data_IF_876680320295
#
_entry.id   IF_876680320295
#
_cell.length_a   1.000
_cell.length_b   1.000
_cell.length_c   1.000
_cell.angle_alpha   90.00
_cell.angle_beta   90.00
_cell.angle_gamma   90.00
#
_symmetry.space_group_name_H-M   'P 1'
#
loop_
_entity.id
_entity.type
_entity.pdbx_description
1 polymer ?
#
# COMPACT_ATOMS: atom_id res chain seq x y z
N UNK A 1 -15.25 -17.76 47.80
CA UNK A 1 -15.99 -17.64 46.52
C UNK A 1 -15.09 -16.77 45.40
N UNK A 2 -14.64 -18.02 44.89
CA UNK A 2 -13.83 -16.94 43.81
C UNK A 2 -13.64 -16.78 42.78
N UNK A 3 -13.25 -15.75 42.30
CA UNK A 3 -13.22 -15.32 40.83
C UNK A 3 -12.11 -16.47 40.24
N UNK A 4 -12.34 -17.11 38.63
CA UNK A 4 -12.01 -17.40 37.44
C UNK A 4 -11.12 -16.31 36.76
N UNK A 5 -10.17 -15.77 36.83
CA UNK A 5 -9.43 -15.62 35.75
C UNK A 5 -8.88 -16.61 34.82
N UNK A 6 -9.36 -16.25 33.71
CA UNK A 6 -7.98 -16.89 32.48
C UNK A 6 -6.78 -17.15 32.49
N UNK A 7 -5.98 -17.91 32.25
CA UNK A 7 -4.04 -17.97 32.16
C UNK A 7 -3.95 -17.87 30.88
N UNK A 8 -2.54 -17.42 30.39
CA UNK A 8 -2.46 -17.56 29.24
C UNK A 8 -1.21 -18.96 29.33
N UNK A 9 -1.46 -19.74 28.93
CA UNK A 9 -1.04 -21.24 28.95
C UNK A 9 0.06 -21.34 28.00
N UNK A 10 1.30 -20.42 27.93
CA UNK A 10 2.64 -19.91 27.09
C UNK A 10 4.04 -19.80 28.32
N UNK A 11 3.84 -20.00 29.47
CA UNK A 11 5.14 -19.65 29.95
C UNK A 11 5.23 -21.09 30.54
N UNK A 12 6.26 -21.92 29.76
CA UNK A 12 7.18 -23.04 30.56
C UNK A 12 8.16 -23.11 29.21
N UNK A 13 9.45 -22.32 28.95
CA UNK A 13 10.39 -23.19 29.18
C UNK A 13 11.39 -22.03 29.29
N UNK A 14 12.35 -22.11 30.00
CA UNK A 14 13.35 -21.07 29.98
C UNK A 14 14.74 -21.62 29.49
N UNK A 15 15.01 -20.67 28.32
CA UNK A 15 16.81 -21.21 27.98
C UNK A 15 17.21 -19.84 27.57
N UNK A 16 18.42 -19.59 28.14
CA UNK A 16 19.15 -18.21 28.54
C UNK A 16 19.72 -17.82 27.19
N UNK A 17 19.33 -16.46 26.79
CA UNK A 17 20.13 -15.68 26.12
C UNK A 17 21.89 -16.02 26.01
N UNK A 18 22.40 -16.17 24.65
CA UNK A 18 23.99 -16.11 24.49
C UNK A 18 24.23 -17.16 23.51
N UNK A 19 23.80 -16.95 21.97
CA UNK A 19 24.38 -17.28 20.82
C UNK A 19 23.87 -16.55 19.90
N UNK A 20 23.17 -15.25 19.92
CA UNK A 20 22.86 -14.04 18.92
C UNK A 20 23.82 -13.44 18.23
N UNK A 21 25.11 -14.06 17.88
CA UNK A 21 26.53 -13.29 17.21
C UNK A 21 27.09 -14.29 16.19
N UNK A 22 26.63 -14.69 15.28
CA UNK A 22 27.53 -15.81 14.27
C UNK A 22 26.84 -16.57 13.00
N UNK A 23 26.15 -15.88 12.28
CA UNK A 23 26.23 -16.42 10.58
C UNK A 23 25.67 -15.37 10.04
N UNK A 24 26.75 -14.32 10.11
CA UNK A 24 27.01 -13.25 8.35
C UNK A 24 27.16 -14.70 7.82
N UNK A 25 26.06 -15.28 6.85
CA UNK A 25 26.40 -16.48 5.97
C UNK A 25 26.44 -15.73 4.59
N UNK A 26 27.75 -15.56 4.22
CA UNK A 26 27.85 -14.62 2.48
C UNK A 26 26.73 -14.56 1.80
N UNK A 27 26.66 -13.00 1.65
CA UNK A 27 26.01 -12.88 0.82
C UNK A 27 25.61 -13.38 -0.74
N UNK A 28 25.34 -14.37 -0.96
CA UNK A 28 24.55 -14.54 -2.32
C UNK A 28 23.46 -13.77 -2.67
N UNK A 29 23.04 -13.10 -3.37
CA UNK A 29 21.97 -12.45 -3.94
C UNK A 29 20.62 -13.67 -3.60
N UNK A 30 19.89 -13.36 -2.79
CA UNK A 30 18.31 -14.50 -3.00
C UNK A 30 17.50 -14.41 -4.23
N UNK A 31 17.50 -15.78 -4.58
CA UNK A 31 16.95 -16.01 -5.69
C UNK A 31 16.09 -15.27 -5.99
N UNK A 32 15.23 -14.49 -6.64
CA UNK A 32 14.09 -13.94 -6.28
C UNK A 32 13.43 -14.83 -7.81
N UNK A 33 12.13 -14.08 -7.62
CA UNK A 33 11.38 -14.93 -8.61
C UNK A 33 11.08 -15.04 -9.54
N UNK A 34 12.47 -14.72 -10.38
CA UNK A 34 12.95 -14.86 -12.05
C UNK A 34 14.45 -14.86 -11.87
N UNK A 35 14.84 -15.75 -12.65
CA UNK A 35 16.61 -16.16 -12.88
C UNK A 35 17.26 -15.14 -13.26
N UNK A 36 18.44 -15.02 -13.03
CA UNK A 36 19.33 -14.38 -13.44
C UNK A 36 19.91 -14.22 -14.32
N UNK A 37 20.35 -12.97 -14.97
CA UNK A 37 20.23 -12.29 -16.73
C UNK A 37 19.34 -11.33 -17.08
N UNK A 38 18.16 -10.75 -15.99
CA UNK A 38 17.18 -10.06 -16.59
C UNK A 38 17.42 -8.32 -16.22
N UNK A 39 18.12 -7.56 -16.20
CA UNK A 39 19.12 -6.35 -15.97
C UNK A 39 18.44 -5.56 -17.18
N UNK A 40 18.90 -6.01 -18.82
CA UNK A 40 18.61 -5.26 -19.49
C UNK A 40 17.48 -5.96 -20.15
N UNK A 41 16.49 -7.11 -19.35
CA UNK A 41 15.34 -7.28 -19.96
C UNK A 41 14.26 -6.72 -19.23
N UNK A 42 14.30 -5.94 -17.65
CA UNK A 42 14.07 -5.49 -17.18
C UNK A 42 13.84 -4.66 -17.28
N UNK A 43 15.29 -3.61 -18.61
CA UNK A 43 14.49 -1.91 -18.55
C UNK A 43 14.37 -2.11 -19.62
N UNK A 44 13.88 -3.47 -20.75
CA UNK A 44 13.19 -3.77 -21.88
C UNK A 44 11.70 -3.07 -21.31
N UNK A 45 11.43 -4.21 -20.52
CA UNK A 45 10.12 -3.72 -19.95
C UNK A 45 9.75 -2.81 -19.52
N UNK A 46 10.05 -2.06 -18.89
CA UNK A 46 10.34 -0.82 -18.36
C UNK A 46 10.34 0.19 -19.28
N UNK A 47 11.03 -0.02 -20.08
CA UNK A 47 11.00 1.43 -21.87
C UNK A 47 9.84 0.61 -22.29
N UNK A 48 9.10 -0.30 -22.64
CA UNK A 48 8.11 -0.35 -23.14
C UNK A 48 6.48 -0.16 -22.66
N UNK A 49 6.51 -0.10 -20.91
CA UNK A 49 5.71 0.11 -19.86
C UNK A 49 5.71 1.71 -20.25
N UNK A 50 6.60 2.31 -19.65
CA UNK A 50 7.02 3.93 -19.71
C UNK A 50 6.21 4.04 -21.16
N UNK A 51 6.46 4.09 -22.43
CA UNK A 51 6.13 3.93 -23.90
C UNK A 51 4.74 4.18 -23.68
N UNK A 52 4.09 2.68 -22.91
CA UNK A 52 2.60 2.64 -23.49
C UNK A 52 1.96 3.43 -22.17
N UNK A 53 2.16 3.71 -21.06
CA UNK A 53 1.81 4.85 -20.49
C UNK A 53 1.88 6.57 -20.77
N UNK A 54 2.90 6.62 -21.86
CA UNK A 54 2.75 7.65 -22.33
C UNK A 54 1.50 7.81 -23.39
N UNK A 55 1.33 6.59 -24.05
CA UNK A 55 0.57 6.65 -25.26
C UNK A 55 -0.89 6.66 -24.40
N UNK A 56 -1.43 6.09 -23.36
CA UNK A 56 -2.36 6.24 -22.50
C UNK A 56 -2.81 7.83 -21.90
N UNK A 57 -1.33 8.39 -21.84
CA UNK A 57 -1.76 9.50 -21.25
C UNK A 57 -1.97 10.83 -22.00
N UNK A 58 -1.24 10.55 -23.27
CA UNK A 58 -1.85 11.15 -24.83
C UNK A 58 -3.07 11.19 -25.10
N UNK A 59 -3.38 9.22 -25.05
CA UNK A 59 -5.31 9.62 -24.88
C UNK A 59 -6.02 10.31 -24.23
N UNK A 60 -5.72 10.17 -23.16
CA UNK A 60 -6.74 10.52 -21.74
C UNK A 60 -6.83 11.81 -22.29
N UNK A 61 -5.67 12.86 -22.64
CA UNK A 61 -5.13 13.96 -23.18
C UNK A 61 -6.26 14.52 -24.29
N UNK A 62 -6.20 14.02 -25.50
CA UNK A 62 -6.81 13.79 -26.52
C UNK A 62 -8.43 13.52 -25.98
N UNK A 63 -8.67 12.89 -25.03
CA UNK A 63 -9.85 12.78 -24.79
C UNK A 63 -10.72 13.74 -23.89
N UNK A 64 -9.47 14.14 -22.77
CA UNK A 64 -10.46 15.01 -22.21
C UNK A 64 -10.28 16.39 -23.07
N UNK A 65 -9.32 16.96 -24.01
CA UNK A 65 -9.43 17.87 -24.83
C UNK A 65 -10.87 17.56 -25.80
N UNK A 66 -11.23 16.31 -26.52
CA UNK A 66 -12.97 16.52 -27.26
C UNK A 66 -14.26 16.76 -26.01
N UNK A 67 -13.98 16.12 -25.06
CA UNK A 67 -14.70 16.10 -24.17
C UNK A 67 -14.76 17.55 -23.80
N UNK A 68 -13.74 18.31 -23.36
CA UNK A 68 -13.71 20.11 -23.50
C UNK A 68 -14.49 20.28 -24.35
N UNK A 69 -13.99 20.14 -25.93
CA UNK A 69 -14.70 20.65 -26.86
C UNK A 69 -16.24 20.63 -27.32
N UNK A 70 -16.58 19.36 -27.01
CA UNK A 70 -17.67 19.27 -26.82
C UNK A 70 -18.87 19.72 -25.83
N UNK A 71 -17.76 19.89 -24.59
CA UNK A 71 -18.83 21.23 -23.59
C UNK A 71 -19.16 22.29 -24.37
N UNK A 72 -17.46 22.64 -24.62
CA UNK A 72 -17.87 24.15 -24.93
C UNK A 72 -18.73 24.14 -26.23
N UNK A 73 -19.06 23.15 -27.12
CA UNK A 73 -20.02 23.20 -28.20
C UNK A 73 -21.62 23.09 -27.75
N UNK A 74 -22.36 22.26 -26.73
CA UNK A 74 -23.08 22.42 -25.80
C UNK A 74 -23.49 23.33 -25.35
N UNK A 75 -22.24 24.10 -24.39
CA UNK A 75 -22.75 25.55 -23.96
C UNK A 75 -22.65 26.78 -24.87
N UNK A 76 -22.00 26.38 -26.69
CA UNK A 76 -22.56 27.66 -27.05
C UNK A 76 -23.77 27.56 -27.55
N UNK A 77 -24.17 26.01 -27.78
CA UNK A 77 -25.26 25.85 -28.72
C UNK A 77 -26.45 26.09 -27.63
N UNK A 78 -26.25 25.92 -25.83
CA UNK A 78 -27.21 26.77 -25.03
C UNK A 78 -27.39 28.11 -24.99
N UNK A 79 -26.47 29.12 -25.17
CA UNK A 79 -26.19 30.39 -24.95
C UNK A 79 -27.14 30.70 -26.22
N UNK A 80 -26.89 29.86 -27.26
CA UNK A 80 -27.73 30.75 -28.82
C UNK A 80 -29.51 30.63 -28.40
N UNK A 81 -29.85 29.61 -27.17
CA UNK A 81 -31.20 28.89 -26.78
C UNK A 81 -31.70 30.51 -25.95
N UNK A 82 -30.34 30.94 -24.88
CA UNK A 82 -30.85 32.02 -24.32
C UNK A 82 -31.37 33.31 -24.52
N UNK A 83 -30.01 33.83 -26.04
CA UNK A 83 -30.21 35.25 -26.06
C UNK A 83 -31.52 35.62 -26.65
N UNK A 84 -32.95 34.33 -26.77
CA UNK A 84 -34.04 34.78 -27.01
C UNK A 84 -34.72 35.54 -25.71
N UNK A 85 -34.06 35.35 -24.03
CA UNK A 85 -35.34 36.00 -23.90
C UNK A 85 -34.11 36.86 -22.26
N UNK A 86 -34.82 38.07 -21.96
CA UNK A 86 -34.16 39.14 -21.15
C UNK A 86 -32.92 39.72 -21.23
N UNK A 87 -32.80 41.14 -21.48
CA UNK A 87 -31.93 41.76 -20.74
C UNK A 87 -32.34 41.71 -18.79
N UNK A 88 -31.05 42.10 -18.41
CA UNK A 88 -30.73 42.67 -17.38
C UNK A 88 -29.48 42.91 -16.35
N UNK A 89 -28.68 43.81 -16.29
CA UNK A 89 -27.75 44.59 -15.42
C UNK A 89 -26.55 43.76 -15.61
N UNK A 90 -25.14 44.78 -14.97
CA UNK A 90 -24.08 45.45 -14.74
C UNK A 90 -23.47 44.06 -13.57
N UNK A 91 -22.31 44.21 -13.32
CA UNK A 91 -20.75 44.74 -13.30
C UNK A 91 -19.86 43.60 -13.16
N UNK A 92 -18.46 43.73 -13.72
CA UNK A 92 -17.22 43.85 -13.06
C UNK A 92 -16.62 42.50 -12.52
N UNK A 93 -15.40 41.83 -13.38
CA UNK A 93 -14.48 41.27 -12.77
C UNK A 93 -13.56 40.39 -13.50
N UNK A 94 -12.76 40.60 -13.98
CA UNK A 94 -11.69 40.06 -14.92
C UNK A 94 -10.91 38.99 -13.90
N UNK A 95 -10.20 37.89 -14.76
CA UNK A 95 -9.94 36.72 -13.86
C UNK A 95 -9.35 35.62 -14.44
N UNK A 96 -7.88 35.42 -14.78
CA UNK A 96 -7.13 34.71 -16.08
C UNK A 96 -7.42 33.09 -15.60
N UNK A 97 -7.19 32.45 -16.93
CA UNK A 97 -7.34 31.22 -17.36
C UNK A 97 -5.66 30.59 -16.61
N UNK A 98 -5.77 29.87 -15.34
CA UNK A 98 -4.98 29.08 -15.33
C UNK A 98 -4.28 27.80 -16.43
N UNK A 99 -3.22 27.95 -17.05
CA UNK A 99 -2.65 27.11 -17.54
C UNK A 99 -1.98 25.68 -17.11
N UNK A 100 -2.07 24.21 -18.06
CA UNK A 100 -0.92 23.54 -17.27
C UNK A 100 -0.63 23.30 -15.67
N UNK A 101 -1.38 22.18 -15.34
CA UNK A 101 -1.73 21.02 -14.77
C UNK A 101 0.23 20.25 -14.61
N UNK A 102 1.21 21.13 -14.34
CA UNK A 102 2.24 20.44 -13.92
C UNK A 102 1.96 19.28 -12.80
N UNK A 103 3.19 18.06 -13.10
CA UNK A 103 3.10 16.87 -11.77
C UNK A 103 3.32 16.98 -10.80
N UNK A 104 2.13 17.08 -9.84
CA UNK A 104 2.43 17.80 -8.17
C UNK A 104 3.20 17.00 -7.74
N UNK A 105 4.69 16.83 -7.49
CA UNK A 105 5.64 15.93 -7.00
C UNK A 105 6.17 16.86 -5.76
N UNK A 106 5.31 17.39 -4.90
CA UNK A 106 6.22 18.08 -3.64
C UNK A 106 6.80 17.06 -2.65
N UNK A 107 8.36 17.62 -3.24
CA UNK A 107 9.44 17.57 -2.72
C UNK A 107 9.26 16.96 -0.77
N UNK A 108 9.10 16.02 -0.07
CA UNK A 108 9.26 15.63 1.48
C UNK A 108 10.04 17.09 2.05
N UNK A 109 9.83 16.93 3.10
CA UNK A 109 9.54 18.32 4.03
C UNK A 109 11.21 17.82 4.39
N UNK A 110 11.92 18.75 4.77
CA UNK A 110 13.75 18.13 5.35
C UNK A 110 13.54 17.14 6.68
N UNK A 111 13.76 15.92 6.38
CA UNK A 111 13.95 15.32 7.24
C UNK A 111 14.37 15.45 8.65
N UNK A 112 13.45 15.74 9.53
CA UNK A 112 14.31 16.04 10.96
C UNK A 112 14.77 14.41 11.33
N UNK A 113 15.71 13.85 11.77
CA UNK A 113 16.20 12.89 11.98
C UNK A 113 15.61 12.05 12.93
N UNK A 114 14.49 12.25 13.21
CA UNK A 114 13.58 11.44 14.43
C UNK A 114 13.61 10.02 13.93
N UNK A 115 14.39 9.47 15.11
CA UNK A 115 14.30 7.67 15.16
C UNK A 115 13.90 6.99 15.69
N UNK A 116 12.56 7.24 16.36
CA UNK A 116 10.92 6.97 16.62
C UNK A 116 9.87 7.82 15.90
N UNK A 117 9.45 6.64 15.06
CA UNK A 117 7.45 6.94 14.38
C UNK A 117 7.10 7.06 15.76
N UNK A 118 6.23 7.41 15.99
CA UNK A 118 5.17 7.67 17.14
C UNK A 118 3.40 8.03 16.31
N UNK A 119 2.66 6.77 16.55
CA UNK A 119 1.19 6.79 15.59
C UNK A 119 0.43 8.68 16.17
N UNK A 120 0.86 8.86 17.35
CA UNK A 120 0.01 9.78 17.70
C UNK A 120 0.51 11.16 17.40
N UNK A 121 1.44 11.29 17.20
CA UNK A 121 2.30 12.32 16.43
C UNK A 121 1.66 12.35 15.00
N UNK A 122 0.45 11.65 14.08
CA UNK A 122 0.61 12.09 13.25
C UNK A 122 -1.13 12.67 13.27
N UNK A 123 -0.92 13.59 12.58
CA UNK A 123 -1.84 14.56 12.49
C UNK A 123 -2.50 15.26 11.16
N UNK A 124 -1.60 14.18 10.00
CA UNK A 124 -2.16 14.60 8.56
C UNK A 124 -1.84 13.32 8.12
N UNK A 125 -2.99 13.32 7.08
CA UNK A 125 -2.41 12.55 5.52
C UNK A 125 -2.51 12.65 4.49
N UNK A 126 -1.17 12.77 3.38
CA UNK A 126 -1.52 13.39 2.14
C UNK A 126 -1.18 12.00 0.95
N UNK A 127 -1.77 12.07 0.02
CA UNK A 127 -1.41 11.48 -1.18
C UNK A 127 -0.14 12.00 -1.95
N UNK A 128 0.80 10.99 -1.41
CA UNK A 128 2.17 11.45 -2.35
C UNK A 128 2.02 10.89 -4.01
N UNK A 129 1.51 10.01 -4.49
CA UNK A 129 1.49 9.86 -5.58
C UNK A 129 1.38 8.11 -6.61
N UNK A 130 0.98 8.30 -7.38
CA UNK A 130 1.23 6.73 -7.88
C UNK A 130 2.29 6.50 -8.83
N UNK A 131 2.75 5.28 -8.30
CA UNK A 131 4.58 5.17 -9.35
C UNK A 131 4.52 4.11 -9.77
N UNK A 132 5.17 3.39 -10.64
CA UNK A 132 5.64 2.08 -11.72
C UNK A 132 7.11 1.85 -11.16
N UNK A 133 7.60 2.71 -11.80
CA UNK A 133 9.46 2.24 -12.31
C UNK A 133 9.77 3.52 -11.55
N UNK A 134 9.74 4.58 -11.75
CA UNK A 134 10.20 6.21 -11.21
C UNK A 134 9.74 6.30 -9.58
N UNK A 135 10.51 5.57 -8.51
CA UNK A 135 9.48 5.66 -7.61
C UNK A 135 10.79 6.25 -6.84
N UNK A 136 10.58 7.60 -6.51
CA UNK A 136 11.14 8.48 -5.57
C UNK A 136 11.44 8.00 -3.96
N UNK A 137 12.73 8.00 -3.81
CA UNK A 137 12.86 8.23 -2.10
C UNK A 137 12.53 9.02 -1.33
N UNK A 138 11.99 8.71 0.03
CA UNK A 138 10.87 9.16 0.55
C UNK A 138 11.54 9.93 2.09
N UNK A 139 12.56 9.26 2.28
CA UNK A 139 13.46 9.62 3.29
C UNK A 139 13.16 9.75 4.59
N UNK A 140 11.78 8.93 4.54
CA UNK A 140 11.37 8.90 5.57
C UNK A 140 11.11 7.13 6.07
N UNK A 141 10.99 6.57 7.19
CA UNK A 141 10.20 4.76 6.80
C UNK A 141 9.03 4.70 6.19
N UNK A 142 8.93 3.76 6.07
CA UNK A 142 7.61 2.56 5.05
C UNK A 142 7.31 1.94 5.61
N UNK A 143 6.29 2.26 5.29
CA UNK A 143 5.19 0.79 5.78
C UNK A 143 4.38 -0.04 4.76
N UNK A 144 4.71 -0.90 3.91
CA UNK A 144 4.05 -1.56 2.77
C UNK A 144 2.94 -2.45 3.02
N UNK A 145 1.87 -2.66 2.35
CA UNK A 145 0.51 -3.38 2.68
C UNK A 145 0.78 -3.70 1.07
N UNK A 146 0.52 -5.36 1.21
CA UNK A 146 0.07 -6.43 -0.05
C UNK A 146 -0.57 -7.19 0.64
N UNK A 147 -1.04 -8.02 -0.58
CA UNK A 147 -2.43 -8.80 -0.36
C UNK A 147 -3.56 -8.85 -1.79
N UNK A 148 -4.10 -9.69 -1.72
CA UNK A 148 -4.99 -10.42 -2.57
C UNK A 148 -5.81 -9.08 -3.10
N UNK A 149 -6.55 -9.05 -4.22
CA UNK A 149 -7.69 -7.99 -4.32
C UNK A 149 -8.69 -7.79 -4.01
N UNK A 150 -9.35 -7.08 -3.15
CA UNK A 150 -10.39 -6.69 -2.32
C UNK A 150 -9.86 -7.53 -0.96
N UNK A 151 -8.78 -7.95 -0.43
CA UNK A 151 -8.75 -8.37 0.56
C UNK A 151 -8.98 -7.05 2.15
N UNK A 152 -8.27 -6.09 1.20
CA UNK A 152 -9.20 -5.27 2.51
C UNK A 152 -7.75 -3.85 2.59
N UNK A 153 -7.16 -4.06 1.65
CA UNK A 153 -5.56 -2.54 1.75
C UNK A 153 -6.08 -1.29 1.75
N UNK A 154 -6.69 -0.58 0.85
CA UNK A 154 -7.33 0.33 0.94
C UNK A 154 -8.18 1.01 2.13
N UNK A 155 -8.81 -0.33 2.72
CA UNK A 155 -9.45 -0.04 3.86
C UNK A 155 -8.59 -0.29 5.34
N UNK A 156 -7.70 -1.00 5.53
CA UNK A 156 -6.75 -0.51 6.01
C UNK A 156 -5.98 0.67 6.23
N UNK A 157 -5.12 0.53 5.12
CA UNK A 157 -4.99 2.16 4.98
C UNK A 157 -5.55 3.31 5.59
N UNK A 158 -7.20 3.16 5.35
CA UNK A 158 -7.51 4.52 5.76
C UNK A 158 -8.08 4.16 7.41
N UNK A 159 -8.09 2.86 7.97
CA UNK A 159 -8.27 2.51 9.46
C UNK A 159 -7.22 3.02 10.08
N UNK A 160 -6.30 2.90 9.14
CA UNK A 160 -4.85 3.11 10.03
C UNK A 160 -4.91 4.69 10.44
N UNK A 161 -4.88 5.43 9.37
CA UNK A 161 -5.09 7.16 9.58
C UNK A 161 -5.93 7.60 9.96
N UNK A 162 -6.89 6.97 10.93
CA UNK A 162 -8.31 7.40 11.47
C UNK A 162 -9.08 8.61 10.52
N UNK A 163 -8.53 9.37 9.47
CA UNK A 163 -9.29 10.36 9.29
C UNK A 163 -10.78 10.38 8.35
N UNK A 164 -11.39 11.26 9.25
CA UNK A 164 -13.21 11.33 8.60
C UNK A 164 -12.90 11.04 6.89
N UNK A 165 -11.67 11.86 6.10
CA UNK A 165 -12.06 11.54 4.92
C UNK A 165 -10.94 10.57 4.39
N UNK A 166 -11.38 9.75 3.91
CA UNK A 166 -11.09 8.62 3.00
C UNK A 166 -9.82 9.08 1.83
N UNK A 167 -8.83 8.59 1.84
CA UNK A 167 -7.36 9.18 1.71
C UNK A 167 -7.11 8.20 0.09
N UNK A 168 -7.37 6.75 0.59
CA UNK A 168 -6.94 5.56 -0.14
C UNK A 168 -8.50 5.24 -1.33
N UNK A 169 -8.83 4.85 -2.43
CA UNK A 169 -9.70 4.95 -2.89
C UNK A 169 -9.69 3.41 -2.19
N UNK A 170 -10.94 2.86 -1.48
CA UNK A 170 -12.13 1.32 -1.80
C UNK A 170 -12.54 1.22 -3.45
N UNK A 171 -12.10 0.75 -4.39
CA UNK A 171 -12.77 0.07 -5.15
C UNK A 171 -12.79 -0.97 -5.07
N UNK A 172 -14.52 -1.79 -5.43
CA UNK A 172 -14.98 -2.71 -5.81
C UNK A 172 -14.47 -3.84 -6.60
N UNK A 173 -14.05 -2.75 -7.89
CA UNK A 173 -13.75 -3.34 -9.35
C UNK A 173 -12.44 -4.17 -8.94
N UNK A 174 -11.92 -5.23 -9.51
CA UNK A 174 -10.75 -5.51 -9.39
C UNK A 174 -10.13 -5.61 -10.73
N UNK A 175 -8.33 -4.75 -10.36
CA UNK A 175 -7.84 -4.92 -11.35
C UNK A 175 -7.11 -3.52 -11.26
N UNK A 176 -7.84 -2.59 -10.72
CA UNK A 176 -7.46 -0.92 -10.69
C UNK A 176 -6.25 -0.65 -10.41
N UNK A 177 -5.18 -1.28 -9.53
CA UNK A 177 -3.93 -0.66 -8.88
C UNK A 177 -3.12 -1.22 -9.32
N UNK A 178 -2.42 -0.87 -11.31
CA UNK A 178 -1.09 -1.16 -11.31
C UNK A 178 -0.23 -0.60 -10.83
N UNK A 179 -0.26 0.36 -9.95
CA UNK A 179 0.24 1.17 -9.10
C UNK A 179 0.73 1.22 -7.77
N UNK A 180 1.78 1.61 -7.35
CA UNK A 180 2.49 1.71 -5.82
C UNK A 180 1.85 3.05 -5.62
N UNK A 181 0.68 3.13 -4.47
CA UNK A 181 0.40 4.66 -3.66
C UNK A 181 0.64 4.47 -2.81
N UNK A 182 1.64 6.43 -2.66
CA UNK A 182 2.08 6.48 -1.52
C UNK A 182 1.26 7.72 -0.94
N UNK A 183 1.03 7.30 1.01
CA UNK A 183 0.35 8.07 1.62
C UNK A 183 0.91 8.22 2.07
N UNK A 184 1.34 9.79 2.54
CA UNK A 184 2.88 10.32 3.23
C UNK A 184 1.93 10.59 4.68
N UNK A 185 2.39 10.58 5.71
CA UNK A 185 2.06 10.82 7.17
C UNK A 185 2.69 11.94 7.71
N UNK A 186 1.75 13.23 8.35
CA UNK A 186 3.02 14.22 8.87
C UNK A 186 2.25 14.90 10.10
N UNK A 187 3.03 15.44 10.76
CA UNK A 187 2.71 15.69 12.02
C UNK A 187 1.76 17.09 12.17
N UNK A 188 1.11 17.51 13.65
CA UNK A 188 0.91 19.14 13.23
C UNK A 188 1.52 20.11 12.64
N UNK A 189 2.60 20.23 12.88
CA UNK A 189 4.49 20.88 11.71
C UNK A 189 3.83 20.96 10.70
N UNK A 190 3.83 19.71 10.05
CA UNK A 190 3.68 19.14 8.54
C UNK A 190 4.78 18.73 8.13
N UNK A 191 5.30 17.70 9.11
CA UNK A 191 6.77 17.25 8.95
C UNK A 191 6.42 15.91 8.52
N UNK A 192 7.03 15.29 7.55
CA UNK A 192 6.83 14.08 6.99
C UNK A 192 7.26 13.02 8.40
N UNK A 193 6.39 12.25 8.60
CA UNK A 193 6.89 11.12 9.58
C UNK A 193 7.25 9.44 9.35
N UNK A 194 6.09 9.13 8.08
CA UNK A 194 6.84 8.10 7.96
C UNK A 194 5.41 7.98 6.26
N UNK A 195 5.69 7.19 5.87
CA UNK A 195 4.91 6.87 4.65
C UNK A 195 3.96 5.54 4.42
N UNK A 196 2.84 5.45 4.52
CA UNK A 196 1.85 4.15 4.02
C UNK A 196 2.17 3.73 2.56
N UNK A 197 2.17 2.72 2.35
CA UNK A 197 2.48 2.23 0.67
C UNK A 197 1.63 1.01 0.09
N UNK A 198 0.81 1.58 -0.91
CA UNK A 198 -0.47 0.09 -0.98
C UNK A 198 0.25 -0.01 -2.50
N UNK A 199 0.39 -1.41 -2.29
CA UNK A 199 1.07 -2.13 -3.07
C UNK A 199 0.06 -2.78 -3.92
N UNK A 200 0.56 -2.87 -5.16
CA UNK A 200 -0.57 -3.57 -6.15
C UNK A 200 -0.65 -5.34 -5.67
N UNK A 201 -2.54 -5.18 -6.03
CA UNK A 201 -2.42 -6.79 -5.14
C UNK A 201 -2.32 -7.84 -6.30
N UNK A 202 -1.89 -8.90 -6.06
CA UNK A 202 -1.89 -10.19 -6.57
C UNK A 202 -3.30 -10.92 -7.23
N UNK A 203 -3.32 -11.73 -8.17
CA UNK A 203 -4.55 -12.80 -8.51
C UNK A 203 -5.31 -12.16 -9.07
N UNK A 204 -4.84 -11.02 -10.15
CA UNK A 204 -5.98 -10.35 -11.06
C UNK A 204 -6.20 -11.76 -12.04
N UNK A 205 -6.81 -12.55 -12.50
CA UNK A 205 -7.19 -13.23 -13.35
C UNK A 205 -7.52 -11.98 -14.78
N UNK A 206 -7.33 -10.79 -14.56
CA UNK A 206 -7.74 -9.94 -15.60
C UNK A 206 -6.54 -9.19 -16.66
N UNK A 207 -5.47 -9.42 -15.78
CA UNK A 207 -4.27 -8.56 -16.56
C UNK A 207 -3.26 -9.16 -17.44
N UNK A 208 -2.98 -8.80 -18.62
CA UNK A 208 -2.48 -9.24 -19.43
C UNK A 208 -1.23 -9.53 -18.63
N UNK A 209 -0.53 -10.93 -19.83
CA UNK A 209 0.82 -11.49 -18.99
C UNK A 209 1.88 -10.42 -18.90
N UNK A 210 1.69 -9.80 -20.36
CA UNK A 210 2.91 -8.36 -20.32
C UNK A 210 2.65 -7.47 -18.79
N UNK A 211 1.50 -7.37 -18.89
CA UNK A 211 1.33 -6.37 -17.38
C UNK A 211 1.39 -7.05 -16.16
N UNK A 212 1.38 -8.15 -16.38
CA UNK A 212 1.54 -8.94 -14.95
C UNK A 212 2.87 -9.26 -14.54
N UNK A 213 3.65 -9.40 -15.84
CA UNK A 213 5.36 -9.52 -15.56
C UNK A 213 6.14 -7.87 -14.78
N UNK A 214 5.16 -7.28 -15.83
CA UNK A 214 6.14 -5.77 -15.20
C UNK A 214 5.46 -5.15 -14.13
N UNK A 215 4.56 -5.74 -13.57
CA UNK A 215 4.31 -5.36 -12.06
C UNK A 215 5.16 -6.24 -11.24
N UNK A 216 5.47 -7.53 -11.50
CA UNK A 216 6.38 -8.57 -10.44
C UNK A 216 7.83 -7.74 -10.71
N UNK A 217 8.07 -7.35 -11.93
CA UNK A 217 9.56 -6.87 -11.86
C UNK A 217 9.50 -5.49 -11.28
N UNK A 218 9.06 -4.46 -11.06
CA UNK A 218 8.67 -3.25 -10.08
C UNK A 218 8.49 -3.74 -8.68
N UNK A 219 7.53 -4.37 -8.71
CA UNK A 219 7.32 -5.09 -7.19
C UNK A 219 8.72 -5.62 -6.63
N UNK A 220 9.49 -6.50 -7.29
CA UNK A 220 10.87 -7.17 -6.85
C UNK A 220 11.51 -5.95 -6.53
N UNK A 221 11.95 -4.96 -7.41
CA UNK A 221 12.66 -3.98 -6.83
C UNK A 221 12.45 -3.13 -6.14
N UNK A 222 10.88 -3.02 -5.65
CA UNK A 222 10.80 -1.80 -4.78
C UNK A 222 11.22 -2.72 -3.15
N UNK A 223 10.74 -3.78 -3.39
CA UNK A 223 11.19 -4.79 -1.78
C UNK A 223 12.89 -5.02 -1.95
N UNK A 224 13.28 -4.91 -3.01
CA UNK A 224 14.91 -5.71 -3.08
C UNK A 224 15.70 -4.10 -2.25
N UNK A 225 15.71 -3.21 -3.00
CA UNK A 225 16.74 -1.87 -2.85
C UNK A 225 15.95 -0.79 -2.43
N UNK A 226 15.25 -0.95 -1.22
CA UNK A 226 14.78 0.07 -0.59
C UNK A 226 15.04 0.49 1.28
N UNK A 227 16.21 0.88 1.38
CA UNK A 227 16.14 0.91 2.70
C UNK A 227 14.83 2.15 3.67
N UNK A 228 14.34 2.56 3.16
CA UNK A 228 12.94 3.32 3.88
C UNK A 228 12.06 2.53 4.14
N UNK A 229 11.88 0.90 3.62
CA UNK A 229 11.18 -0.29 3.73
C UNK A 229 11.71 -0.50 4.61
N UNK A 230 10.47 -0.73 5.80
CA UNK A 230 10.79 -0.93 7.10
C UNK A 230 9.90 -2.58 7.67
N UNK A 231 8.96 -2.23 7.08
CA UNK A 231 7.31 -2.84 7.48
C UNK A 231 7.11 -3.80 5.92
N UNK A 232 6.84 -4.67 5.98
CA UNK A 232 5.70 -5.24 4.82
C UNK A 232 4.41 -6.29 5.70
N UNK A 233 3.06 -5.68 5.60
CA UNK A 233 2.39 -5.93 5.66
C UNK A 233 1.59 -6.97 4.69
N UNK A 234 1.45 -8.35 5.04
CA UNK A 234 0.90 -9.39 4.00
C UNK A 234 -0.68 -9.80 4.87
N UNK A 235 -1.85 -8.94 3.93
CA UNK A 235 -3.10 -9.13 4.05
C UNK A 235 -3.49 -10.21 3.68
N UNK A 236 -4.38 -11.30 4.23
CA UNK A 236 -5.04 -12.20 4.08
C UNK A 236 -6.25 -12.11 4.52
N UNK A 237 -7.35 -12.59 3.61
CA UNK A 237 -8.86 -12.20 4.03
C UNK A 237 -8.92 -13.97 5.44
N UNK A 238 -9.85 -13.55 6.10
CA UNK A 238 -9.63 -14.58 7.32
C UNK A 238 -10.72 -15.72 7.00
N UNK A 239 -11.87 -15.36 5.90
CA UNK A 239 -12.55 -15.84 5.54
C UNK A 239 -12.33 -17.34 4.44
N UNK A 240 -11.34 -17.24 3.76
CA UNK A 240 -10.17 -18.13 2.92
C UNK A 240 -9.45 -18.69 3.90
N UNK A 241 -9.90 -20.40 3.02
CA UNK A 241 -8.73 -21.37 3.45
C UNK A 241 -7.35 -20.46 2.74
N UNK A 242 -6.46 -21.16 3.39
CA UNK A 242 -4.53 -21.08 2.59
C UNK A 242 -4.79 -21.15 1.42
N UNK A 243 -4.55 -20.14 0.54
CA UNK A 243 -4.46 -20.14 -0.64
C UNK A 243 -2.98 -20.33 -1.21
N UNK A 244 -3.05 -21.28 -2.12
CA UNK A 244 -1.32 -21.09 -3.05
C UNK A 244 -0.30 -20.07 -2.82
N UNK A 245 -0.89 -19.16 -3.42
CA UNK A 245 -0.79 -17.35 -3.83
C UNK A 245 -0.68 -17.25 -3.01
N UNK A 246 -1.00 -17.05 -1.95
CA UNK A 246 -0.82 -16.21 -0.68
C UNK A 246 0.28 -16.74 0.17
N UNK A 247 0.82 -17.99 0.07
CA UNK A 247 1.69 -18.98 0.52
C UNK A 247 2.85 -18.80 -0.25
N UNK A 248 2.87 -18.54 -1.58
CA UNK A 248 3.88 -18.38 -2.54
C UNK A 248 4.68 -16.89 -2.56
N UNK A 249 3.72 -15.47 -2.45
CA UNK A 249 4.20 -14.30 -1.80
C UNK A 249 4.40 -14.24 -0.85
N UNK A 250 3.96 -15.07 0.36
CA UNK A 250 4.96 -14.94 1.96
C UNK A 250 5.93 -15.57 1.79
N UNK A 251 6.23 -16.70 0.87
CA UNK A 251 7.68 -17.11 1.37
C UNK A 251 8.87 -16.52 0.12
N UNK A 252 7.91 -15.41 -0.95
CA UNK A 252 8.85 -14.27 -1.62
C UNK A 252 9.47 -13.42 -0.75
N UNK A 253 8.11 -13.36 -0.07
CA UNK A 253 8.97 -11.19 0.78
C UNK A 253 9.55 -11.74 1.53
N UNK A 254 9.46 -12.88 2.77
CA UNK A 254 10.75 -13.65 3.68
C UNK A 254 12.10 -13.56 3.09
N UNK A 255 11.92 -13.35 1.82
CA UNK A 255 13.73 -13.46 0.67
C UNK A 255 14.36 -11.93 0.94
N UNK A 256 13.52 -11.13 1.27
CA UNK A 256 13.85 -9.88 1.53
C UNK A 256 14.33 -9.11 2.68
N UNK A 257 15.02 -8.36 2.71
CA UNK A 257 15.57 -7.89 3.85
C UNK A 257 15.09 -7.05 4.89
N UNK A 258 13.60 -6.98 4.83
CA UNK A 258 12.41 -6.47 5.41
C UNK A 258 11.69 -7.15 6.63
N UNK A 259 11.48 -6.24 7.53
CA UNK A 259 10.36 -7.31 8.54
C UNK A 259 8.88 -7.76 7.54
N UNK A 260 8.83 -8.94 7.89
CA UNK A 260 7.35 -9.12 7.24
C UNK A 260 6.75 -9.40 8.72
N UNK A 261 5.22 -9.11 8.46
CA UNK A 261 3.96 -9.16 9.46
C UNK A 261 2.66 -9.70 8.70
N UNK A 262 1.99 -10.58 9.12
CA UNK A 262 0.83 -11.11 8.37
C UNK A 262 -0.38 -10.61 9.07
N UNK A 263 -0.87 -10.04 8.64
CA UNK A 263 -2.32 -9.45 9.10
C UNK A 263 -3.43 -9.80 8.02
N UNK A 264 -4.41 -10.76 9.19
CA UNK A 264 -5.44 -11.63 8.81
C UNK A 264 -7.03 -10.37 9.18
N UNK A 265 -7.34 -10.21 7.60
CA UNK A 265 -8.29 -8.95 7.60
C UNK A 265 -9.76 -9.53 8.02
N UNK A 266 -10.64 -8.46 7.82
CA UNK A 266 -12.14 -8.66 8.45
C UNK A 266 -12.54 -10.01 9.38
N UNK A 267 -11.52 -9.59 10.03
CA UNK A 267 -12.96 -10.71 11.19
C UNK A 267 -13.60 -10.36 11.89
N UNK A 268 -14.48 -9.14 11.39
CA UNK A 268 -15.44 -8.92 12.11
C UNK A 268 -16.85 -9.68 11.38
N UNK A 269 -16.33 -10.18 10.10
CA UNK A 269 -17.48 -11.43 8.95
C UNK A 269 -17.27 -12.65 10.03
N UNK A 270 -16.15 -13.06 10.83
CA UNK A 270 -16.22 -14.32 11.27
C UNK A 270 -16.50 -14.74 12.83
N UNK A 271 -17.33 -15.84 12.67
CA UNK A 271 -17.66 -16.52 14.17
C UNK A 271 -16.00 -16.45 14.88
N UNK A 272 -15.89 -16.43 16.15
CA UNK A 272 -14.68 -16.94 16.82
C UNK A 272 -14.07 -18.12 16.61
N UNK A 273 -14.69 -19.03 16.40
CA UNK A 273 -14.44 -20.38 15.93
C UNK A 273 -13.94 -20.66 15.21
N UNK A 274 -14.16 -19.67 13.86
CA UNK A 274 -14.24 -20.20 12.51
C UNK A 274 -12.74 -19.18 12.15
N UNK A 275 -13.00 -18.61 13.05
CA UNK A 275 -11.50 -16.81 12.46
C UNK A 275 -10.13 -18.24 13.67
N UNK A 276 -10.38 -18.97 14.24
CA UNK A 276 -9.35 -19.91 15.10
C UNK A 276 -8.74 -20.74 14.10
N UNK A 277 -10.00 -21.45 14.15
CA UNK A 277 -9.78 -22.75 13.07
C UNK A 277 -9.19 -22.23 11.44
N UNK A 278 -9.40 -21.55 10.51
CA UNK A 278 -8.88 -20.70 9.52
C UNK A 278 -7.39 -20.07 9.96
N UNK A 279 -7.24 -19.60 11.20
CA UNK A 279 -6.14 -18.93 11.62
C UNK A 279 -4.88 -20.17 12.11
N UNK A 280 -5.40 -21.00 12.56
CA UNK A 280 -4.49 -22.29 12.25
C UNK A 280 -3.90 -23.01 11.31
N UNK A 281 -5.37 -23.11 10.50
CA UNK A 281 -4.96 -23.53 8.61
C UNK A 281 -4.15 -23.14 8.69
N UNK A 282 -3.95 -21.51 8.66
CA UNK A 282 -3.31 -20.64 7.44
C UNK A 282 -1.81 -20.69 8.27
N UNK A 283 -1.94 -20.70 9.49
CA UNK A 283 -0.55 -20.85 10.29
C UNK A 283 0.32 -21.91 9.60
N UNK A 284 -0.09 -23.40 10.00
CA UNK A 284 0.27 -24.49 9.69
C UNK A 284 0.75 -24.68 8.24
N UNK A 285 -0.31 -23.98 7.21
CA UNK A 285 0.12 -24.21 5.86
C UNK A 285 1.47 -23.37 5.68
N UNK A 286 1.45 -22.29 6.16
CA UNK A 286 2.87 -21.28 6.23
C UNK A 286 3.88 -21.63 6.80
N UNK A 287 4.23 -22.56 7.16
CA UNK A 287 4.75 -23.39 8.19
C UNK A 287 5.43 -22.08 9.29
N UNK A 288 4.34 -21.39 10.25
CA UNK A 288 4.69 -20.60 11.14
C UNK A 288 4.64 -21.65 12.33
N UNK A 289 6.05 -21.58 13.11
CA UNK A 289 6.32 -22.12 14.52
C UNK A 289 5.95 -20.52 15.34
N UNK A 290 5.48 -21.67 16.59
CA UNK A 290 5.20 -20.69 17.93
C UNK A 290 5.81 -19.09 18.17
N UNK A 291 7.23 -19.05 17.34
CA UNK A 291 8.12 -18.11 17.59
C UNK A 291 8.26 -17.17 16.61
N UNK A 292 7.47 -17.23 15.51
CA UNK A 292 8.01 -16.26 14.64
C UNK A 292 7.31 -15.26 13.53
N UNK A 293 6.17 -15.43 13.57
CA UNK A 293 4.89 -14.41 13.03
C UNK A 293 3.76 -14.42 13.59
N UNK A 294 3.42 -13.71 14.67
CA UNK A 294 2.08 -13.42 15.19
C UNK A 294 1.11 -12.70 13.92
N UNK A 295 0.22 -13.47 14.02
CA UNK A 295 -0.76 -13.55 12.92
C UNK A 295 -1.70 -12.24 13.93
N UNK A 296 -1.68 -10.88 13.42
CA UNK A 296 -2.63 -10.01 13.47
C UNK A 296 -4.08 -10.04 12.80
N UNK A 297 -4.78 -10.00 13.76
CA UNK A 297 -6.11 -9.96 13.16
C UNK A 297 -6.76 -8.64 13.83
N UNK A 298 -7.42 -8.21 12.00
CA UNK A 298 -7.81 -6.99 11.88
C UNK A 298 -8.96 -6.92 11.65
N UNK A 299 -9.83 -5.64 11.89
CA UNK A 299 -11.10 -5.60 11.34
C UNK A 299 -10.86 -3.69 10.79
N UNK A 300 -10.84 -3.63 9.69
CA UNK A 300 -10.90 -2.13 9.37
C UNK A 300 -12.14 -1.42 9.51
N UNK A 301 -13.57 -2.20 9.99
CA UNK A 301 -14.69 -1.77 10.60
C UNK A 301 -14.67 -1.53 12.25
N UNK A 302 -14.32 -2.47 12.85
CA UNK A 302 -14.31 -2.58 14.25
C UNK A 302 -12.70 -1.37 14.57
N UNK A 303 -11.98 -1.33 14.42
CA UNK A 303 -10.62 -1.13 14.16
C UNK A 303 -9.92 -1.91 15.40
N UNK A 304 -10.24 -2.78 15.06
CA UNK A 304 -9.50 -3.75 16.00
C UNK A 304 -8.35 -4.19 15.25
N UNK A 305 -6.95 -4.75 16.20
CA UNK A 305 -6.26 -4.76 15.74
C UNK A 305 -5.27 -3.84 15.35
N UNK A 306 -5.74 -2.40 15.11
CA UNK A 306 -5.00 -0.98 14.45
C UNK A 306 -4.00 -0.83 15.56
N UNK A 307 -3.86 -0.90 16.80
CA UNK A 307 -3.00 -0.73 17.55
C UNK A 307 -1.43 -1.77 17.59
N UNK A 308 -2.26 -3.20 17.26
CA UNK A 308 -1.20 -3.91 17.64
C UNK A 308 -0.30 -3.68 15.77
N UNK A 309 -0.63 -3.38 14.94
CA UNK A 309 -0.53 -3.43 13.58
C UNK A 309 0.37 -1.91 13.70
N UNK A 310 -0.04 -1.24 14.29
CA UNK A 310 1.18 0.20 14.50
C UNK A 310 2.11 -0.28 15.02
N UNK A 311 2.00 -0.94 16.59
CA UNK A 311 3.19 -1.94 17.43
C UNK A 311 4.21 -2.20 16.46
N UNK A 312 3.69 -3.31 15.65
CA UNK A 312 4.74 -3.92 14.36
C UNK A 312 5.21 -3.04 13.88
N UNK A 313 4.70 -1.94 12.98
CA UNK A 313 5.59 -1.02 12.50
C UNK A 313 6.54 -0.17 13.16
N UNK A 314 6.16 -0.01 14.49
CA UNK A 314 6.86 0.84 15.19
C UNK A 314 8.42 -0.19 15.87
N UNK A 315 7.87 -1.31 15.73
CA UNK A 315 9.17 -1.95 16.08
C UNK A 315 10.19 -2.82 15.19
N UNK A 316 9.15 -2.82 13.81
CA UNK A 316 10.20 -2.45 12.88
C UNK A 316 11.21 -1.38 12.13
N UNK A 317 10.90 -0.44 12.26
CA UNK A 317 11.44 0.90 12.44
C UNK A 317 12.47 1.42 13.78
N UNK A 318 12.58 0.69 14.48
CA UNK A 318 13.11 0.82 15.77
C UNK A 318 14.18 -0.11 15.05
N UNK A 319 14.71 -1.01 14.74
CA UNK A 319 15.29 -2.43 14.75
C UNK A 319 15.87 -2.24 13.78
N UNK A 320 15.79 -1.14 12.26
CA UNK A 320 16.26 -0.42 11.14
C UNK A 320 17.43 0.65 11.64
#
# INVERSE_FOLDING_TARGET
>A
RTMIGFVNPLAACGITDARRRSMICSAKKPRGFLTDGKDEELERIASEWRKKQKRQEEKKTIKKGKEEKLASQQANRSADKKKRNSSAMRNGGSGAVPTSRKNPYVEPAKSSGRTTFKPEEVAGVRFGGSFTIDIPRTRVPEIAFIGRSNVGKSSTINCLTGLKKKVAKTSKQPGRTQQINFFILSDAEEQDLATLVDLPGYGFAKIGMEDQRSVEVFLERYLSDREELKLVAILIDSRREPQATDLALLNSIRQFPCKTQIVMTKIDLMTPSNLSKNAQAFAEAAGLTDDDEDLIFFSAVTGQGRGLLWQAAQEAIAMS
#
